data_IF_250460941126
#
_entry.id   IF_250460941126
#
_cell.length_a   1.000
_cell.length_b   1.000
_cell.length_c   1.000
_cell.angle_alpha   90.00
_cell.angle_beta   90.00
_cell.angle_gamma   90.00
#
_symmetry.space_group_name_H-M   'P 1'
#
loop_
_entity.id
_entity.type
_entity.pdbx_description
1 polymer ?
#
# COMPACT_ATOMS: atom_id res chain seq x y z
N UNK A 1 -15.84 -9.97 -14.93
CA UNK A 1 -16.64 -10.69 -15.02
C UNK A 1 -18.32 -10.65 -14.67
N UNK A 2 -18.38 -9.82 -14.55
CA UNK A 2 -19.87 -8.77 -14.50
C UNK A 2 -20.00 -9.28 -12.74
N UNK A 3 -19.49 -9.52 -12.05
CA UNK A 3 -19.47 -9.88 -10.73
C UNK A 3 -19.41 -8.37 -9.60
N UNK A 4 -20.02 -8.16 -8.87
CA UNK A 4 -19.80 -7.08 -7.90
C UNK A 4 -19.55 -8.10 -6.75
N UNK A 5 -18.48 -7.89 -5.80
CA UNK A 5 -17.73 -8.83 -4.64
C UNK A 5 -18.53 -8.14 -3.16
N UNK A 6 -18.26 -6.61 -3.17
CA UNK A 6 -19.06 -5.71 -2.39
C UNK A 6 -18.47 -6.47 -0.43
N UNK A 7 -17.67 -7.03 -0.57
CA UNK A 7 -17.19 -7.29 1.44
C UNK A 7 -15.47 -7.23 0.49
N UNK A 8 -15.01 -6.72 -0.35
CA UNK A 8 -13.63 -6.35 -0.26
C UNK A 8 -12.96 -6.01 0.70
N UNK A 9 -11.71 -7.31 1.49
CA UNK A 9 -11.16 -6.67 3.00
C UNK A 9 -9.90 -7.90 3.04
N UNK A 10 -8.96 -7.41 3.59
CA UNK A 10 -8.00 -9.15 3.95
C UNK A 10 -8.50 -9.74 4.51
N UNK A 11 -9.49 -10.07 5.51
CA UNK A 11 -9.68 -11.52 5.53
C UNK A 11 -10.59 -11.96 4.69
N UNK A 12 -11.03 -11.34 3.26
CA UNK A 12 -11.27 -12.24 2.43
C UNK A 12 -10.72 -12.68 1.52
N UNK A 13 -9.35 -12.07 1.35
CA UNK A 13 -8.33 -12.98 0.88
C UNK A 13 -7.55 -13.82 0.96
N UNK A 14 -7.19 -14.99 0.68
CA UNK A 14 -6.44 -16.25 0.58
C UNK A 14 -5.16 -15.99 0.33
N UNK A 15 -4.03 -16.05 0.33
CA UNK A 15 -2.78 -16.37 0.29
C UNK A 15 -2.28 -17.96 0.06
N UNK A 16 -2.11 -18.40 -1.33
CA UNK A 16 -1.57 -19.81 -2.00
C UNK A 16 -0.34 -19.47 -2.76
N UNK A 17 -0.19 -20.57 -2.77
CA UNK A 17 1.38 -20.92 -3.64
C UNK A 17 1.74 -20.22 -5.02
N UNK A 18 0.04 -19.85 -5.89
CA UNK A 18 0.32 -18.87 -7.21
C UNK A 18 -0.41 -17.46 -7.21
N UNK A 19 -0.39 -17.15 -5.60
CA UNK A 19 -0.85 -15.80 -5.60
C UNK A 19 -1.91 -15.13 -4.94
N UNK A 20 -2.99 -14.57 -4.71
CA UNK A 20 -4.42 -14.18 -4.35
C UNK A 20 -5.72 -14.75 -4.58
N UNK A 21 -6.38 -15.60 -3.98
CA UNK A 21 -7.76 -16.06 -4.63
C UNK A 21 -8.65 -15.16 -3.40
N UNK A 22 -9.48 -14.41 -3.84
CA UNK A 22 -10.56 -13.94 -2.93
C UNK A 22 -11.54 -14.46 -2.60
N UNK A 23 -12.31 -14.94 -1.53
CA UNK A 23 -13.21 -15.39 -0.95
C UNK A 23 -14.46 -14.67 -0.04
N UNK A 24 -15.16 -15.50 0.03
CA UNK A 24 -16.50 -15.30 1.06
C UNK A 24 -17.48 -14.22 -0.23
N UNK A 25 -18.40 -14.72 -1.06
CA UNK A 25 -18.87 -14.24 -2.38
C UNK A 25 -20.31 -14.20 -1.67
N UNK A 26 -20.44 -14.25 -0.31
CA UNK A 26 -22.31 -14.22 0.26
C UNK A 26 -22.88 -12.75 0.33
N UNK A 27 -21.71 -11.71 -0.19
CA UNK A 27 -22.63 -10.76 -0.66
C UNK A 27 -22.66 -10.20 -2.37
N UNK A 28 -21.97 -11.29 -2.88
CA UNK A 28 -21.77 -10.91 -4.49
C UNK A 28 -22.95 -10.66 -5.13
N UNK A 29 -23.21 -10.09 -5.75
CA UNK A 29 -24.40 -10.09 -7.11
C UNK A 29 -23.64 -9.23 -8.30
N UNK A 30 -24.82 -10.11 -9.44
CA UNK A 30 -24.20 -9.64 -10.89
C UNK A 30 -24.68 -8.36 -11.06
N UNK A 31 -23.51 -7.64 -11.85
CA UNK A 31 -24.46 -6.21 -12.30
C UNK A 31 -25.53 -6.02 -12.95
N UNK A 32 -26.48 -5.14 -13.11
CA UNK A 32 -27.26 -4.98 -13.42
C UNK A 32 -28.81 -5.30 -12.23
N UNK A 33 -28.19 -6.43 -11.77
CA UNK A 33 -29.36 -6.76 -10.89
C UNK A 33 -29.17 -5.39 -9.85
N UNK A 34 -30.34 -4.77 -9.49
CA UNK A 34 -30.57 -3.67 -8.49
C UNK A 34 -29.82 -3.91 -7.36
N UNK A 35 -28.82 -3.93 -7.13
CA UNK A 35 -28.46 -4.42 -5.58
C UNK A 35 -28.87 -3.49 -4.40
N UNK A 36 -29.47 -3.21 -3.54
CA UNK A 36 -29.30 -2.31 -2.64
C UNK A 36 -28.68 -2.67 -1.31
N UNK A 37 -27.28 -2.16 -1.05
CA UNK A 37 -26.49 -2.40 -0.25
C UNK A 37 -26.78 -3.16 1.14
N UNK A 38 -26.29 -4.23 1.28
CA UNK A 38 -26.60 -4.96 2.75
C UNK A 38 -26.04 -3.39 3.40
N UNK A 39 -26.45 -3.51 4.80
CA UNK A 39 -25.33 -2.44 5.54
C UNK A 39 -24.22 -3.17 6.59
N UNK A 40 -24.21 -4.51 6.06
CA UNK A 40 -23.27 -5.51 6.48
C UNK A 40 -21.52 -5.44 6.44
N UNK A 41 -21.57 -4.69 4.95
CA UNK A 41 -20.56 -4.53 4.75
C UNK A 41 -19.17 -3.96 5.75
N UNK A 42 -18.06 -3.91 5.90
CA UNK A 42 -16.67 -3.35 6.92
C UNK A 42 -17.03 -1.47 6.20
N UNK A 43 -17.88 -0.79 6.95
CA UNK A 43 -17.98 0.68 6.43
C UNK A 43 -16.81 1.49 6.61
N UNK A 44 -15.70 1.30 6.76
CA UNK A 44 -14.61 1.67 6.30
C UNK A 44 -14.01 0.98 5.24
N UNK A 45 -14.66 0.33 4.30
CA UNK A 45 -14.08 -0.39 3.33
C UNK A 45 -14.96 0.71 2.23
N UNK A 46 -16.59 1.28 2.41
CA UNK A 46 -17.07 1.45 1.79
C UNK A 46 -16.83 3.33 1.19
N UNK A 47 -16.41 3.74 -0.28
CA UNK A 47 -16.34 4.55 -0.33
C UNK A 47 -17.75 5.50 -0.67
N UNK A 48 -17.33 7.12 -0.33
CA UNK A 48 -18.41 8.18 -0.01
C UNK A 48 -19.43 8.27 -0.70
N UNK A 49 -19.46 7.84 -2.13
CA UNK A 49 -21.13 7.73 -2.43
C UNK A 49 -21.87 6.92 -1.94
N UNK A 50 -21.56 5.89 -1.10
CA UNK A 50 -22.17 4.65 -0.85
C UNK A 50 -23.27 4.83 0.55
N UNK A 51 -22.43 6.13 1.13
CA UNK A 51 -23.25 6.61 2.31
C UNK A 51 -24.18 7.92 1.87
N UNK A 52 -24.67 8.32 0.76
CA UNK A 52 -25.67 8.88 0.04
C UNK A 52 -26.43 8.50 -0.42
N UNK A 53 -25.85 7.36 -1.61
CA UNK A 53 -26.69 6.58 -2.47
C UNK A 53 -27.46 5.27 -2.30
N UNK A 54 -26.18 4.74 -1.00
CA UNK A 54 -26.98 3.25 -0.23
C UNK A 54 -26.63 1.74 -1.84
N UNK A 55 -26.36 2.42 -2.58
CA UNK A 55 -25.79 1.58 -3.79
C UNK A 55 -24.40 0.86 -3.96
N UNK A 56 -24.40 -0.12 -4.37
CA UNK A 56 -22.94 -0.40 -4.98
C UNK A 56 -22.67 -0.48 -6.45
N UNK A 57 -21.38 -0.50 -7.05
CA UNK A 57 -21.06 -0.41 -8.45
C UNK A 57 -19.76 -0.78 -8.26
N UNK A 58 -19.13 -0.95 -9.40
CA UNK A 58 -17.35 -1.86 -9.50
C UNK A 58 -16.78 -0.70 -8.94
N UNK A 59 -16.73 0.38 -9.11
CA UNK A 59 -16.02 1.63 -8.09
C UNK A 59 -16.33 1.67 -7.04
N UNK A 60 -17.36 0.38 -6.31
CA UNK A 60 -17.37 0.45 -4.41
C UNK A 60 -16.20 -0.75 -4.47
N UNK A 61 -15.98 -1.91 -5.02
CA UNK A 61 -15.07 -3.01 -5.06
C UNK A 61 -13.64 -2.17 -5.03
N UNK A 62 -13.28 -1.37 -6.19
CA UNK A 62 -12.30 -1.00 -6.52
C UNK A 62 -11.72 -0.11 -5.37
N UNK A 63 -12.59 0.78 -4.82
CA UNK A 63 -12.59 1.91 -3.12
C UNK A 63 -11.96 0.73 -2.39
N UNK A 64 -12.48 -0.44 -2.52
CA UNK A 64 -12.47 -1.56 -0.93
C UNK A 64 -10.55 -2.35 -1.13
N UNK A 65 -10.74 -2.64 -2.66
CA UNK A 65 -9.59 -2.80 -2.94
C UNK A 65 -8.34 -1.74 -2.64
N UNK A 66 -8.14 -0.54 -3.06
CA UNK A 66 -7.71 0.36 -2.55
C UNK A 66 -7.12 0.35 -1.18
N UNK A 67 -8.41 0.20 -0.22
CA UNK A 67 -8.17 -0.11 1.03
C UNK A 67 -7.83 -0.57 1.19
N UNK A 68 -7.84 -2.09 0.93
CA UNK A 68 -7.46 -3.38 1.22
C UNK A 68 -5.54 -3.53 1.54
N UNK A 69 -5.23 -2.68 0.29
CA UNK A 69 -4.20 -2.67 -0.33
C UNK A 69 -3.39 -1.86 0.73
N UNK A 70 -3.76 -0.47 0.75
CA UNK A 70 -3.28 0.53 2.03
C UNK A 70 -3.23 -0.18 3.25
N UNK A 71 -4.14 -1.15 4.05
CA UNK A 71 -3.86 -2.09 5.41
C UNK A 71 -2.21 -2.55 5.05
N UNK A 72 -2.45 -3.54 4.00
CA UNK A 72 -1.36 -4.99 3.65
C UNK A 72 -0.16 -3.79 3.61
N UNK A 73 -0.27 -2.72 2.19
CA UNK A 73 1.37 -2.40 2.77
C UNK A 73 1.82 -1.44 3.81
N UNK A 74 0.76 -0.88 4.56
CA UNK A 74 1.03 -0.43 5.77
C UNK A 74 1.54 -1.42 6.67
N UNK A 75 0.91 -2.32 6.83
CA UNK A 75 1.19 -3.68 8.21
C UNK A 75 -0.09 -3.61 8.58
N UNK A 76 -1.01 -2.69 9.05
CA UNK A 76 -2.21 -2.36 10.05
C UNK A 76 -3.09 -3.49 10.33
N UNK A 77 -2.39 -4.48 11.08
CA UNK A 77 -3.22 -5.67 11.60
C UNK A 77 -4.15 -5.35 12.32
N UNK A 78 -4.40 -3.88 13.16
CA UNK A 78 -5.42 -3.82 13.70
C UNK A 78 -6.18 -2.91 13.28
N UNK A 79 -6.78 -2.91 12.04
CA UNK A 79 -7.76 -1.50 11.68
C UNK A 79 -8.61 -1.13 12.57
N UNK A 80 -9.35 -1.55 13.06
CA UNK A 80 -10.45 -1.60 14.00
C UNK A 80 -9.76 -0.29 15.16
N UNK A 81 -8.73 -0.58 15.82
CA UNK A 81 -8.16 0.16 16.79
C UNK A 81 -7.62 1.38 15.99
N UNK A 82 -7.04 1.03 15.13
CA UNK A 82 -6.73 2.09 13.93
C UNK A 82 -7.78 3.36 13.52
N UNK A 83 -8.60 2.74 13.27
CA UNK A 83 -10.23 3.51 13.02
C UNK A 83 -10.76 4.57 14.79
N UNK A 84 -10.67 3.34 15.51
CA UNK A 84 -11.30 4.02 16.39
C UNK A 84 -10.06 5.38 17.30
N UNK A 85 -9.22 5.33 16.82
CA UNK A 85 -7.73 5.97 17.14
C UNK A 85 -8.25 7.72 16.46
N UNK A 86 -8.68 7.68 15.17
CA UNK A 86 -9.06 8.78 14.37
C UNK A 86 -10.38 9.78 14.57
N UNK A 87 -10.03 10.75 14.76
CA UNK A 87 -11.45 11.87 15.05
C UNK A 87 -12.28 11.38 13.62
N UNK A 88 -13.85 11.17 13.63
CA UNK A 88 -14.52 11.45 12.47
C UNK A 88 -13.76 10.56 11.78
N UNK A 89 -14.22 9.26 11.42
CA UNK A 89 -13.42 8.06 10.51
C UNK A 89 -14.25 8.17 8.92
N UNK A 90 -15.78 8.25 9.63
CA UNK A 90 -16.23 8.61 7.85
C UNK A 90 -16.18 9.82 7.75
N UNK A 91 -16.02 10.89 8.09
CA UNK A 91 -16.05 11.89 7.68
C UNK A 91 -14.29 12.48 6.47
N UNK A 92 -13.77 11.60 7.73
CA UNK A 92 -12.42 10.92 6.49
C UNK A 92 -12.67 10.79 5.12
N UNK A 93 -13.06 10.05 4.95
CA UNK A 93 -13.33 8.66 4.02
C UNK A 93 -14.29 9.84 3.03
N UNK A 94 -15.30 10.48 3.54
CA UNK A 94 -16.01 11.41 2.97
C UNK A 94 -15.10 12.69 1.84
N UNK A 95 -14.19 13.13 2.83
CA UNK A 95 -13.00 13.99 2.72
C UNK A 95 -12.20 13.33 1.54
N UNK A 96 -11.95 11.98 1.17
CA UNK A 96 -10.87 11.54 0.19
C UNK A 96 -9.36 11.60 1.41
N UNK A 97 -9.69 11.87 2.55
CA UNK A 97 -8.62 12.23 3.17
C UNK A 97 -8.15 11.04 4.44
N UNK A 98 -8.54 10.17 4.44
CA UNK A 98 -8.36 8.77 5.33
C UNK A 98 -6.74 8.21 5.16
N UNK A 99 -6.38 8.03 4.29
CA UNK A 99 -5.02 7.83 4.14
C UNK A 99 -4.01 8.58 4.49
N UNK A 100 -4.43 10.08 4.04
CA UNK A 100 -3.61 11.02 4.98
C UNK A 100 -3.35 11.28 6.01
N UNK A 101 -4.75 11.02 6.85
CA UNK A 101 -4.50 10.95 7.97
C UNK A 101 -4.31 9.99 8.90
N UNK A 102 -3.85 8.73 8.36
CA UNK A 102 -3.00 7.63 9.00
C UNK A 102 -1.95 7.29 8.72
N UNK A 103 -1.38 8.36 7.75
CA UNK A 103 -0.05 8.60 7.16
C UNK A 103 0.15 6.61 6.51
N UNK A 104 1.48 7.25 5.70
CA UNK A 104 1.88 6.03 4.74
C UNK A 104 3.44 5.59 5.32
N UNK A 105 3.36 4.63 5.67
CA UNK A 105 5.14 4.18 5.87
C UNK A 105 6.21 4.50 4.88
N UNK A 106 7.57 4.94 5.21
CA UNK A 106 8.37 5.40 4.42
C UNK A 106 9.24 4.59 3.91
N UNK A 107 8.83 3.01 4.03
CA UNK A 107 9.27 2.25 2.93
C UNK A 107 8.24 2.22 1.68
N UNK A 108 7.17 2.92 2.04
CA UNK A 108 6.01 2.56 0.72
C UNK A 108 6.42 3.40 -0.30
N UNK A 109 6.90 2.58 -1.73
CA UNK A 109 7.29 3.46 -2.71
C UNK A 109 6.45 4.28 -3.32
N UNK A 110 6.74 5.56 -3.38
CA UNK A 110 6.09 7.03 -3.64
C UNK A 110 4.81 6.50 -5.38
N UNK A 111 5.53 5.50 -6.38
CA UNK A 111 4.41 5.18 -7.50
C UNK A 111 3.30 3.93 -6.56
N UNK A 112 3.38 3.20 -5.68
CA UNK A 112 2.56 2.56 -5.23
C UNK A 112 1.35 3.33 -4.61
N UNK A 113 1.93 4.57 -3.89
CA UNK A 113 1.40 5.22 -2.74
C UNK A 113 0.10 5.90 -3.86
N UNK A 114 1.00 6.38 -4.96
CA UNK A 114 0.05 6.97 -6.19
C UNK A 114 -1.37 6.09 -6.68
N UNK A 115 -0.99 5.11 -6.63
CA UNK A 115 -2.02 4.22 -7.13
C UNK A 115 -2.91 3.85 -6.65
N UNK A 116 -1.99 3.41 -4.84
CA UNK A 116 -3.41 3.28 -3.93
C UNK A 116 -3.99 4.56 -3.83
N UNK A 117 -3.68 6.01 -3.74
CA UNK A 117 -4.28 7.08 -3.56
C UNK A 117 -5.75 6.87 -5.13
N UNK A 118 -5.01 6.77 -5.81
CA UNK A 118 -6.34 6.72 -7.25
C UNK A 118 -7.09 6.00 -6.91
N UNK A 119 -6.83 4.72 -6.58
CA UNK A 119 -7.68 3.87 -6.02
C UNK A 119 -8.64 4.38 -4.79
N UNK A 120 -8.97 5.08 -4.37
CA UNK A 120 -9.42 5.16 -3.11
C UNK A 120 -9.87 6.96 -2.95
N UNK A 121 -9.46 7.22 -4.16
CA UNK A 121 -10.08 8.85 -4.35
C UNK A 121 -11.70 8.99 -4.05
N UNK A 122 -11.91 10.19 -3.64
CA UNK A 122 -13.19 10.51 -3.29
C UNK A 122 -14.25 10.72 -4.49
N UNK A 123 -13.74 10.71 -5.07
CA UNK A 123 -14.15 11.18 -6.82
C UNK A 123 -14.11 9.81 -7.22
N UNK A 124 -15.80 9.43 -7.56
CA UNK A 124 -15.57 8.16 -8.73
C UNK A 124 -15.18 7.92 -9.66
N UNK A 125 -14.79 9.26 -10.59
CA UNK A 125 -14.58 9.42 -11.95
C UNK A 125 -13.16 9.50 -12.25
N UNK A 126 -12.37 9.92 -10.76
CA UNK A 126 -11.13 10.28 -10.50
C UNK A 126 -10.05 8.49 -9.94
N UNK A 127 -11.43 7.77 -9.86
CA UNK A 127 -10.70 6.08 -9.51
C UNK A 127 -10.08 5.78 -10.85
N UNK A 128 -9.57 4.16 -10.65
CA UNK A 128 -9.30 3.13 -11.93
C UNK A 128 -10.67 3.02 -12.35
N UNK A 129 -11.77 2.81 -13.37
CA UNK A 129 -13.22 2.83 -14.10
C UNK A 129 -12.70 1.17 -13.92
N UNK A 130 -12.05 0.52 -14.19
CA UNK A 130 -12.22 -0.63 -13.99
C UNK A 130 -11.35 -2.04 -13.41
N UNK A 131 -11.50 -2.73 -13.03
CA UNK A 131 -10.29 -4.01 -12.05
C UNK A 131 -9.41 -3.78 -13.72
N UNK A 132 -9.30 -4.37 -14.54
CA UNK A 132 -8.52 -4.71 -15.26
C UNK A 132 -7.15 -3.54 -15.21
N UNK A 133 -7.96 -2.31 -15.78
CA UNK A 133 -7.24 -1.00 -15.16
C UNK A 133 -6.17 -0.63 -14.22
N UNK A 134 -7.07 -0.78 -12.68
CA UNK A 134 -5.49 -1.02 -12.28
C UNK A 134 -5.34 -2.35 -11.66
N UNK A 135 -5.42 -3.32 -12.32
CA UNK A 135 -4.26 -4.91 -11.88
C UNK A 135 -3.43 -3.57 -13.44
N UNK A 136 -3.61 -3.38 -14.42
CA UNK A 136 -2.56 -2.79 -15.46
C UNK A 136 -1.83 -1.71 -14.62
N UNK A 137 -2.19 -0.77 -14.04
CA UNK A 137 -1.37 -0.03 -13.29
C UNK A 137 -0.16 -0.84 -12.18
N UNK A 138 -0.86 -1.70 -11.41
CA UNK A 138 0.06 -2.30 -10.25
C UNK A 138 1.46 -3.58 -11.40
N UNK A 139 0.80 -3.66 -12.23
CA UNK A 139 1.73 -4.49 -13.01
C UNK A 139 2.73 -3.94 -14.12
N UNK A 140 2.56 -2.53 -14.43
CA UNK A 140 3.88 -1.56 -14.66
C UNK A 140 4.68 -1.30 -13.48
N UNK A 141 4.78 -1.18 -12.44
CA UNK A 141 5.34 -1.65 -11.20
C UNK A 141 6.33 -3.00 -11.70
N UNK A 142 7.75 -2.22 -12.44
CA UNK A 142 8.39 -3.15 -12.60
C UNK A 142 9.86 -3.22 -11.23
N UNK A 143 10.12 -4.57 -10.67
CA UNK A 143 10.70 -4.93 -9.34
C UNK A 143 11.89 -4.15 -10.05
N UNK A 144 13.00 -3.79 -9.11
CA UNK A 144 13.92 -2.44 -9.04
C UNK A 144 15.16 -3.66 -8.44
N UNK A 145 14.82 -3.37 -6.88
CA UNK A 145 15.92 -3.99 -5.85
C UNK A 145 15.06 -5.10 -5.02
N UNK A 146 15.42 -6.26 -4.82
CA UNK A 146 14.78 -6.80 -4.20
C UNK A 146 15.35 -7.17 -2.97
N UNK A 147 14.74 -6.62 -1.89
CA UNK A 147 15.77 -6.09 -0.24
C UNK A 147 15.28 -6.86 0.44
N UNK A 148 16.34 -7.42 1.27
CA UNK A 148 15.81 -8.28 2.72
C UNK A 148 16.29 -8.13 3.69
N UNK A 149 15.98 -7.76 4.76
CA UNK A 149 16.63 -7.65 5.95
C UNK A 149 17.98 -8.48 6.45
N UNK A 150 19.20 -8.48 6.94
CA UNK A 150 19.93 -9.18 6.56
C UNK A 150 20.78 -9.31 8.35
N UNK A 151 21.17 -7.97 8.63
CA UNK A 151 21.17 -7.83 10.07
C UNK A 151 20.29 -6.86 10.46
N UNK A 152 20.85 -6.62 12.23
CA UNK A 152 19.77 -5.14 12.90
C UNK A 152 20.67 -3.70 11.73
N UNK A 153 19.76 -3.28 11.28
CA UNK A 153 20.06 -1.85 10.58
C UNK A 153 20.53 -2.40 9.43
N UNK A 154 20.53 -3.79 8.89
CA UNK A 154 21.32 -3.83 7.51
C UNK A 154 20.43 -4.47 6.47
N UNK A 155 20.42 -4.18 5.20
CA UNK A 155 19.38 -4.82 3.97
C UNK A 155 20.41 -5.39 3.02
N UNK A 156 20.43 -6.73 2.75
CA UNK A 156 21.16 -7.08 1.58
C UNK A 156 19.78 -7.03 0.27
N UNK A 157 20.13 -6.68 -1.07
CA UNK A 157 19.14 -6.85 -2.21
C UNK A 157 20.09 -7.34 -3.44
N UNK A 158 19.45 -7.71 -4.51
CA UNK A 158 19.46 -8.41 -5.61
C UNK A 158 19.30 -6.98 -6.78
N UNK A 159 19.72 -6.53 -7.84
CA UNK A 159 18.87 -5.92 -8.47
C UNK A 159 17.80 -6.78 -9.76
N UNK A 160 16.70 -6.47 -10.09
CA UNK A 160 16.05 -7.81 -10.38
C UNK A 160 16.54 -7.80 -12.05
N UNK A 161 16.91 -6.96 -12.42
CA UNK A 161 17.08 -6.83 -13.98
C UNK A 161 18.60 -6.70 -14.10
N UNK A 162 19.81 -6.62 -13.64
CA UNK A 162 21.35 -6.85 -14.26
C UNK A 162 21.41 -7.50 -13.12
N UNK A 163 20.94 -8.12 -11.56
CA UNK A 163 21.66 -9.00 -10.78
C UNK A 163 22.67 -8.44 -10.34
N UNK A 164 23.18 -7.03 -9.89
CA UNK A 164 23.87 -6.67 -9.19
C UNK A 164 23.50 -6.54 -7.40
N UNK A 165 24.50 -7.04 -6.60
CA UNK A 165 24.35 -6.91 -5.19
C UNK A 165 24.67 -5.62 -4.43
N UNK A 166 23.37 -5.08 -3.77
CA UNK A 166 23.20 -3.88 -2.74
C UNK A 166 23.34 -4.45 -1.48
N UNK A 167 23.93 -3.71 -0.70
CA UNK A 167 23.90 -3.59 0.93
C UNK A 167 24.25 -1.77 0.98
N UNK A 168 22.84 -1.85 2.06
CA UNK A 168 22.70 -0.57 2.66
C UNK A 168 22.56 -0.96 4.47
N UNK A 169 23.84 -0.13 4.88
CA UNK A 169 23.56 -0.55 6.59
C UNK A 169 23.49 0.39 7.17
N UNK A 170 23.01 0.33 8.58
CA UNK A 170 23.04 1.80 9.40
C UNK A 170 23.85 1.26 10.25
N UNK A 171 25.21 2.49 10.56
CA UNK A 171 26.41 1.80 11.73
C UNK A 171 25.91 3.46 12.95
N UNK A 172 26.12 3.42 14.00
CA UNK A 172 26.14 4.04 14.99
C UNK A 172 27.55 4.43 15.35
N UNK A 173 27.95 6.00 15.88
CA UNK A 173 29.39 5.95 16.32
C UNK A 173 28.78 6.82 17.73
N UNK A 174 29.80 7.53 18.39
CA UNK A 174 29.59 7.92 19.57
C UNK A 174 29.19 9.67 19.17
N UNK A 175 29.39 9.43 17.91
CA UNK A 175 28.81 11.26 17.72
C UNK A 175 27.77 11.54 16.91
N UNK A 176 27.59 10.33 15.56
CA UNK A 176 26.72 10.34 14.45
C UNK A 176 26.13 8.52 14.00
N UNK A 177 25.48 8.94 13.12
CA UNK A 177 24.28 7.54 12.88
C UNK A 177 24.96 7.60 11.19
N UNK A 178 25.71 6.89 10.83
CA UNK A 178 26.00 6.52 9.14
C UNK A 178 25.25 5.30 8.81
N UNK A 179 24.83 5.98 7.18
CA UNK A 179 24.27 5.21 6.55
C UNK A 179 25.28 4.89 4.86
N UNK A 180 25.34 3.63 4.99
CA UNK A 180 26.30 3.34 4.13
C UNK A 180 25.47 2.53 2.93
N UNK A 181 25.84 2.93 1.43
CA UNK A 181 25.59 1.86 0.51
C UNK A 181 26.67 1.33 -0.02
N UNK A 182 26.57 -0.42 -0.38
CA UNK A 182 27.71 -0.45 -1.14
C UNK A 182 26.49 -1.37 -2.91
N UNK A 183 27.47 -1.37 -3.70
CA UNK A 183 26.96 -1.87 -4.31
C UNK A 183 28.60 -2.81 -5.24
N UNK A 184 27.82 -4.26 -5.63
CA UNK A 184 29.15 -5.23 -5.68
C UNK A 184 30.43 -5.26 -5.40
N UNK A 185 30.12 -4.87 -3.46
CA UNK A 185 30.97 -4.61 -2.58
C UNK A 185 31.70 -3.31 -2.62
N UNK A 186 31.54 -2.37 -3.74
CA UNK A 186 32.06 -0.65 -3.73
C UNK A 186 31.08 0.19 -3.06
N UNK A 187 31.46 0.82 -2.52
CA UNK A 187 30.92 1.99 -1.64
C UNK A 187 30.32 3.13 -2.37
N UNK A 188 29.07 3.34 -2.58
CA UNK A 188 28.06 4.20 -3.21
C UNK A 188 28.22 5.63 -2.52
N UNK A 189 29.38 6.44 -2.60
CA UNK A 189 29.41 7.60 -1.65
C UNK A 189 27.99 8.79 -2.14
N UNK A 190 27.55 8.86 -3.12
CA UNK A 190 26.28 9.31 -3.28
C UNK A 190 25.17 9.36 -2.68
N UNK A 191 25.01 8.10 -2.11
CA UNK A 191 23.55 7.55 -1.46
C UNK A 191 24.25 7.18 0.06
N UNK A 192 25.34 7.74 0.60
CA UNK A 192 26.06 7.44 1.82
C UNK A 192 25.52 9.00 2.48
N UNK A 193 24.97 8.58 3.67
CA UNK A 193 24.64 10.16 4.65
C UNK A 193 25.24 10.11 6.52
N UNK A 194 25.42 10.49 6.92
CA UNK A 194 25.50 10.82 8.35
C UNK A 194 24.58 11.98 8.71
N UNK A 195 24.23 11.56 10.21
CA UNK A 195 23.23 12.26 10.51
C UNK A 195 23.17 12.00 12.48
N UNK A 196 22.70 13.02 12.70
CA UNK A 196 23.01 13.70 14.49
C UNK A 196 22.00 12.86 15.52
N UNK A 197 20.53 12.53 13.83
CA UNK A 197 19.56 11.91 15.08
C UNK A 197 19.23 10.42 14.34
N UNK A 198 19.09 8.74 14.71
CA UNK A 198 18.85 8.17 14.78
C UNK A 198 17.16 8.02 13.74
N UNK A 199 16.74 8.25 14.18
CA UNK A 199 15.16 8.81 13.58
C UNK A 199 15.46 9.03 12.05
N UNK A 200 16.10 10.69 11.69
CA UNK A 200 17.02 10.63 10.35
C UNK A 200 17.75 9.46 9.66
N UNK A 201 18.23 9.41 9.85
CA UNK A 201 18.89 8.21 9.61
C UNK A 201 18.27 7.07 9.09
N UNK A 202 17.33 6.33 10.24
CA UNK A 202 16.42 5.54 9.57
C UNK A 202 15.48 5.75 8.54
N UNK A 203 14.81 6.93 8.53
CA UNK A 203 14.14 7.76 7.55
C UNK A 203 14.89 7.76 5.87
N UNK A 204 15.72 8.46 6.17
CA UNK A 204 17.07 8.27 5.42
C UNK A 204 16.94 6.66 4.35
N UNK A 205 17.30 5.71 5.42
CA UNK A 205 17.63 4.28 4.93
C UNK A 205 16.35 3.48 4.26
N UNK A 206 15.14 3.71 4.78
CA UNK A 206 14.26 3.40 4.61
C UNK A 206 13.55 3.52 3.07
N UNK A 207 13.88 5.54 2.97
CA UNK A 207 13.12 6.52 1.98
C UNK A 207 14.52 5.51 0.82
N UNK A 208 15.63 5.54 0.87
CA UNK A 208 16.29 4.83 -0.47
C UNK A 208 15.76 3.77 -0.47
N UNK A 209 15.73 3.10 0.17
CA UNK A 209 14.75 1.10 0.03
C UNK A 209 13.22 1.37 -0.96
N UNK A 210 12.53 2.23 -0.32
CA UNK A 210 11.38 2.39 -1.21
C UNK A 210 11.78 3.10 -2.39
N UNK A 211 12.59 3.87 -2.39
CA UNK A 211 13.01 4.50 -4.21
C UNK A 211 13.56 3.73 -4.99
N UNK A 212 13.87 2.32 -4.50
CA UNK A 212 14.87 1.70 -5.10
C UNK A 212 13.60 0.09 -5.37
N UNK A 213 12.43 -0.57 -4.85
CA UNK A 213 11.67 -1.01 -5.15
C UNK A 213 11.22 -1.52 -6.42
N UNK A 214 10.89 -0.13 -6.90
CA UNK A 214 10.32 -0.27 -8.34
C UNK A 214 10.82 0.48 -9.12
N UNK A 215 11.60 0.26 -10.01
CA UNK A 215 11.80 1.14 -11.42
C UNK A 215 10.98 1.38 -12.29
#
# INVERSE_FOLDING_TARGET
NGVLHRDVKPANIMLCEYGAKLSDFGLATVLGIGAAGSPKGYTTHLPPEYFTTRSTTELTDIFAVGITLFRACNYIADWDGTIRRLHNPIGLIQAGTLAQAIGYNVYIPLRLKKIINKAISAVPTQRYQSASEFRQSLERLRPGIDWHPSAAGSFEGICCTSGDHFRIELTSTSRSFNVDLKKNNRRQLQNCSSFNDMGEAYHFLHEHIASTLFT
#
